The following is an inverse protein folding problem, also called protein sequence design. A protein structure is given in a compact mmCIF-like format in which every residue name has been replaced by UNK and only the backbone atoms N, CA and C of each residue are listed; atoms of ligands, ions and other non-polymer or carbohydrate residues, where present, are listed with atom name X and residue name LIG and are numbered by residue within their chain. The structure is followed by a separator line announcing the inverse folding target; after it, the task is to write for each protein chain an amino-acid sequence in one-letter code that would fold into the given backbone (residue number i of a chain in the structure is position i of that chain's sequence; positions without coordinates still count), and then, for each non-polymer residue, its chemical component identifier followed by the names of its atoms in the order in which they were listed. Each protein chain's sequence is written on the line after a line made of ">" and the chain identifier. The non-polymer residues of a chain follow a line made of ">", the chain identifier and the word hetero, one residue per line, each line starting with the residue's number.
data_IF_298889212657
#
_entry.id   IF_298889212657
#
_cell.length_a   1.000
_cell.length_b   1.000
_cell.length_c   1.000
_cell.angle_alpha   90.00
_cell.angle_beta   90.00
_cell.angle_gamma   90.00
#
_symmetry.space_group_name_H-M   'P 1'
#
loop_
_entity.id
_entity.type
_entity.pdbx_description
1 polymer ?
#
# COMPACT_ATOMS: atom_id res chain seq x y z
N UNK A 1 -9.00 -14.55 -5.84
CA UNK A 1 -9.09 -14.19 -3.77
C UNK A 1 -8.10 -13.83 -3.52
N UNK A 2 -7.50 -12.69 -3.67
CA UNK A 2 -5.89 -11.90 -3.87
C UNK A 2 -5.95 -12.30 -2.34
N UNK A 3 -5.04 -13.21 -1.51
CA UNK A 3 -4.78 -13.29 -0.39
C UNK A 3 -3.32 -12.75 -0.22
N UNK A 4 -3.38 -11.67 0.63
CA UNK A 4 -1.81 -11.38 0.77
C UNK A 4 -0.85 -11.93 0.97
N UNK A 5 -0.91 -13.12 1.08
CA UNK A 5 0.12 -14.38 0.17
C UNK A 5 1.18 -14.05 -0.71
N UNK A 6 0.34 -13.10 -1.82
CA UNK A 6 0.98 -12.78 -2.74
C UNK A 6 2.11 -12.02 -3.06
N UNK A 7 2.53 -11.28 -2.52
CA UNK A 7 3.76 -10.85 -2.11
C UNK A 7 5.07 -11.18 -1.29
N UNK A 8 4.79 -12.74 -0.83
CA UNK A 8 6.02 -13.61 -0.65
C UNK A 8 6.72 -13.99 -1.65
N UNK A 9 7.54 -13.33 -1.87
CA UNK A 9 8.63 -13.63 -3.15
C UNK A 9 8.67 -12.82 -4.41
N UNK A 10 8.21 -11.69 -3.83
CA UNK A 10 8.10 -10.30 -4.63
C UNK A 10 9.72 -9.16 -4.28
N UNK A 11 10.52 -9.25 -5.27
CA UNK A 11 11.62 -8.43 -5.43
C UNK A 11 11.80 -7.53 -5.18
N UNK A 12 13.03 -6.77 -4.02
CA UNK A 12 12.78 -5.75 -3.81
C UNK A 12 12.77 -4.49 -4.92
N UNK A 13 12.98 -4.77 -5.89
CA UNK A 13 12.54 -3.64 -6.88
C UNK A 13 11.06 -3.49 -7.24
N UNK A 14 10.57 -5.10 -7.48
CA UNK A 14 9.54 -5.12 -7.52
C UNK A 14 8.42 -3.99 -6.57
N UNK A 15 8.82 -4.72 -5.07
CA UNK A 15 8.36 -4.37 -3.83
C UNK A 15 8.59 -2.30 -4.15
N UNK A 16 9.43 -2.04 -4.26
CA UNK A 16 9.91 -0.64 -4.55
C UNK A 16 8.54 0.15 -5.31
N UNK A 17 8.54 -0.35 -6.35
CA UNK A 17 7.91 0.21 -8.09
C UNK A 17 6.56 0.13 -7.10
N UNK A 18 5.82 -1.19 -6.69
CA UNK A 18 4.70 -0.91 -5.99
C UNK A 18 3.81 -0.12 -4.84
N UNK A 19 5.33 0.47 -4.14
CA UNK A 19 5.03 1.09 -3.06
C UNK A 19 5.08 2.76 -4.03
N UNK A 20 6.13 3.11 -4.96
CA UNK A 20 5.69 3.90 -5.41
C UNK A 20 4.46 4.06 -6.32
N UNK A 21 3.62 3.09 -6.87
CA UNK A 21 3.00 3.16 -7.24
C UNK A 21 1.42 3.41 -6.57
N UNK A 22 1.65 2.90 -4.85
CA UNK A 22 1.05 3.03 -3.77
C UNK A 22 0.54 4.18 -2.98
N UNK A 23 1.74 5.16 -3.42
CA UNK A 23 2.20 6.01 -2.97
C UNK A 23 1.12 7.48 -2.99
N UNK A 24 0.50 7.67 -4.49
CA UNK A 24 -1.18 8.70 -4.22
C UNK A 24 -2.07 8.07 -3.64
N UNK A 25 -2.13 7.18 -3.36
CA UNK A 25 -3.18 6.64 -2.85
C UNK A 25 -3.14 6.76 -1.25
N UNK A 26 -2.07 6.33 -0.80
CA UNK A 26 -1.88 6.21 0.32
C UNK A 26 -2.24 7.77 1.30
N UNK A 27 -1.61 8.39 0.30
CA UNK A 27 -1.20 9.85 0.29
C UNK A 27 -2.38 10.60 0.67
N UNK A 28 -3.31 10.40 -0.75
CA UNK A 28 -4.79 10.58 -0.82
C UNK A 28 -5.57 10.17 0.55
N UNK A 29 -5.06 8.56 0.83
CA UNK A 29 -6.28 8.49 2.05
C UNK A 29 -5.80 9.32 3.63
N UNK A 30 -4.90 9.60 3.29
CA UNK A 30 -3.91 9.85 4.97
C UNK A 30 -4.74 11.26 4.48
N UNK A 31 -4.53 12.45 4.02
CA UNK A 31 -5.60 13.36 3.72
C UNK A 31 -7.18 13.42 4.02
N UNK A 32 -7.64 12.69 3.61
CA UNK A 32 -8.90 12.12 3.83
C UNK A 32 -9.39 11.94 5.84
N UNK A 33 -8.62 11.03 5.81
CA UNK A 33 -8.83 10.67 7.39
C UNK A 33 -8.26 11.59 8.13
N UNK A 34 -7.16 12.92 7.97
CA UNK A 34 -6.83 13.61 8.33
C UNK A 34 -8.09 15.25 8.20
N UNK A 35 -8.64 14.97 7.31
CA UNK A 35 -9.77 15.94 7.36
C UNK A 35 -11.13 15.13 8.43
N UNK A 36 -11.16 13.94 8.64
CA UNK A 36 -12.17 13.58 8.83
C UNK A 36 -11.60 13.06 10.95
N UNK A 37 -10.70 13.18 10.86
CA UNK A 37 -10.19 13.15 12.52
C UNK A 37 -9.46 14.79 12.36
N UNK A 38 -9.98 15.46 14.11
CA UNK A 38 -9.29 16.53 14.90
C UNK A 38 -7.78 16.28 13.79
N UNK A 39 -7.51 17.55 13.61
CA UNK A 39 -5.89 17.61 13.42
C UNK A 39 -4.80 16.79 13.93
N UNK A 40 -4.01 16.10 13.19
CA UNK A 40 -2.73 15.19 13.22
C UNK A 40 -2.97 14.83 14.38
N UNK A 41 -3.82 13.67 14.92
CA UNK A 41 -3.51 12.13 15.34
C UNK A 41 -2.20 11.61 15.24
N UNK A 42 -1.41 11.35 15.61
CA UNK A 42 -0.12 10.11 15.36
C UNK A 42 -0.56 9.02 14.72
N UNK A 43 -1.66 8.39 15.75
CA UNK A 43 -2.51 7.26 14.78
C UNK A 43 -2.84 7.26 13.19
N UNK A 44 -3.30 8.47 12.97
CA UNK A 44 -3.62 8.65 11.41
C UNK A 44 -2.02 8.44 10.54
N UNK A 45 -1.34 8.93 11.13
CA UNK A 45 0.22 8.77 10.66
C UNK A 45 0.47 7.30 10.39
N UNK A 46 0.62 6.56 11.79
CA UNK A 46 0.13 5.27 11.55
C UNK A 46 -0.56 3.73 11.23
N UNK A 47 -2.14 5.00 10.79
CA UNK A 47 -2.93 3.77 9.78
C UNK A 47 -2.54 4.31 8.56
N UNK A 48 -2.10 5.51 7.96
CA UNK A 48 -1.78 5.59 6.70
C UNK A 48 -0.83 4.84 6.28
N UNK A 49 0.14 4.86 6.84
CA UNK A 49 1.69 4.24 6.77
C UNK A 49 1.45 2.38 6.32
N UNK A 50 0.38 2.54 7.57
CA UNK A 50 -0.21 -0.01 7.58
C UNK A 50 -0.94 0.60 5.97
N UNK A 51 -1.57 1.35 5.89
CA UNK A 51 -2.19 1.18 4.26
C UNK A 51 -1.60 0.86 3.19
N UNK A 52 -0.46 1.94 3.13
CA UNK A 52 0.45 1.73 2.52
C UNK A 52 1.24 0.93 2.14
N UNK A 53 1.59 0.51 3.41
CA UNK A 53 2.58 -1.13 3.23
C UNK A 53 1.57 -2.24 2.46
N UNK A 54 -0.16 -2.87 3.46
CA UNK A 54 -0.98 -3.44 2.70
C UNK A 54 -0.91 -2.91 1.01
N UNK A 55 -1.24 -1.92 0.34
CA UNK A 55 -1.55 -1.48 -0.73
C UNK A 55 -0.60 -1.65 -1.74
N UNK A 56 0.95 -1.69 -1.08
CA UNK A 56 2.06 -2.35 -1.75
C UNK A 56 2.38 -4.00 -2.19
N UNK A 57 1.90 -4.23 -1.06
CA UNK A 57 2.35 -5.61 -1.60
C UNK A 57 1.05 -6.33 -1.68
N UNK A 58 -0.19 -5.63 -1.89
CA UNK A 58 -1.22 -6.51 -2.55
C UNK A 58 -0.70 -6.18 -4.50
N UNK A 59 -0.36 -4.73 -4.99
CA UNK A 59 -0.04 -4.07 -5.88
C UNK A 59 1.23 -5.60 -6.57
N UNK A 60 1.98 -5.08 -5.78
CA UNK A 60 3.16 -6.35 -6.01
C UNK A 60 2.93 -7.98 -5.82
N UNK A 61 1.93 -8.16 -5.50
CA UNK A 61 1.07 -10.03 -5.92
C UNK A 61 0.12 -9.49 -6.85
N UNK A 62 -0.42 -8.74 -7.20
CA UNK A 62 -1.41 -8.96 -8.43
C UNK A 62 -0.45 -8.46 -9.53
N UNK A 63 0.64 -7.83 -9.86
CA UNK A 63 1.89 -7.50 -10.84
C UNK A 63 2.13 -8.83 -11.41
N UNK A 64 2.76 -9.88 -10.03
CA UNK A 64 3.41 -11.20 -10.25
C UNK A 64 2.41 -11.52 -10.93
N UNK A 65 0.84 -12.22 -10.34
CA UNK A 65 -0.20 -13.07 -11.19
C UNK A 65 -0.31 -12.75 -12.61
N UNK A 66 0.08 -11.66 -12.76
CA UNK A 66 -0.44 -11.18 -14.28
C UNK A 66 1.26 -11.25 -14.82
N UNK A 67 2.14 -11.56 -14.75
CA UNK A 67 3.47 -11.92 -15.10
C UNK A 67 3.62 -13.48 -15.24
N UNK A 68 3.01 -14.68 -14.86
CA UNK A 68 2.87 -15.84 -15.07
C UNK A 68 2.10 -16.03 -15.93
N UNK A 69 1.21 -15.58 -16.79
CA UNK A 69 0.69 -15.77 -17.88
C UNK A 69 1.05 -14.97 -19.20
#
# INVERSE_FOLDING_TARGET
>A
MATLRSGYGASLQELLIAALVALPFSGALAIWLQAAADWQSPIMIVVSGLLQGIATFWIAGYRREGNEE
#
